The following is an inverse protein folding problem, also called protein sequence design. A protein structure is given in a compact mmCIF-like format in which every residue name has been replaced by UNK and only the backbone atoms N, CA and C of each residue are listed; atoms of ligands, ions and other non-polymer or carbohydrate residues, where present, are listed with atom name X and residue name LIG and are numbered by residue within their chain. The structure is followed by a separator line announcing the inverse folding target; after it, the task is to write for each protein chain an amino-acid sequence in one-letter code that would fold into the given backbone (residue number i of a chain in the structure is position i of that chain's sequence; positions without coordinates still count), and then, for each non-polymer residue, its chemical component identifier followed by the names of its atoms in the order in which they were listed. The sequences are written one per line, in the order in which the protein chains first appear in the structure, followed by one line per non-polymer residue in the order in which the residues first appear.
data_IF_540725780240
#
_entry.id   IF_540725780240
#
_cell.length_a   1.000
_cell.length_b   1.000
_cell.length_c   1.000
_cell.angle_alpha   90.00
_cell.angle_beta   90.00
_cell.angle_gamma   90.00
#
_symmetry.space_group_name_H-M   'P 1'
#
loop_
_entity.id
_entity.type
_entity.pdbx_description
1 polymer ?
#
# COMPACT_ATOMS: atom_id res chain seq x y z
N UNK A 1 16.56 11.21 -13.20
CA UNK A 1 15.82 11.48 -12.14
C UNK A 1 16.69 11.11 -10.40
N UNK A 2 18.10 11.44 -10.91
CA UNK A 2 18.65 10.31 -10.04
C UNK A 2 18.67 11.47 -8.39
N UNK A 3 18.91 12.80 -8.68
CA UNK A 3 18.19 13.41 -7.16
C UNK A 3 16.83 13.16 -6.61
N UNK A 4 16.50 12.63 -7.32
CA UNK A 4 15.15 12.47 -6.16
C UNK A 4 14.73 11.13 -5.59
N UNK A 5 15.80 10.25 -6.28
CA UNK A 5 16.09 8.67 -6.13
C UNK A 5 16.66 8.55 -4.47
N UNK A 6 15.91 7.94 -3.89
CA UNK A 6 15.90 7.68 -1.92
C UNK A 6 17.24 6.34 -2.20
N UNK A 7 17.93 7.19 -1.08
CA UNK A 7 19.08 6.27 -0.82
C UNK A 7 18.15 5.36 0.00
N UNK A 8 19.35 3.89 0.19
CA UNK A 8 18.71 2.76 1.17
C UNK A 8 18.77 2.89 2.41
N UNK A 9 19.41 3.91 2.95
CA UNK A 9 19.28 4.32 4.76
C UNK A 9 18.12 5.00 5.05
N UNK A 10 17.73 5.56 4.01
CA UNK A 10 16.02 6.61 3.89
C UNK A 10 14.51 5.61 3.87
N UNK A 11 14.80 4.34 3.10
CA UNK A 11 13.73 3.22 3.11
C UNK A 11 13.33 2.80 4.30
N UNK A 12 12.04 2.61 4.48
CA UNK A 12 11.79 1.59 5.82
C UNK A 12 12.28 0.40 5.38
N UNK A 13 12.06 -0.26 6.89
CA UNK A 13 12.76 -1.68 6.30
C UNK A 13 11.91 -2.73 5.90
N UNK A 14 10.75 -2.40 5.76
CA UNK A 14 9.87 -2.98 4.84
C UNK A 14 8.61 -2.46 4.03
N UNK A 15 8.07 -2.98 3.32
CA UNK A 15 7.32 -2.09 2.55
C UNK A 15 5.85 -2.81 2.33
N UNK A 16 4.74 -2.40 1.75
CA UNK A 16 3.77 -3.62 1.73
C UNK A 16 2.94 -2.98 0.23
N UNK A 17 2.81 -4.29 -0.44
CA UNK A 17 1.97 -4.19 -1.65
C UNK A 17 0.61 -4.78 -1.83
N UNK A 18 -0.75 -4.58 -2.08
CA UNK A 18 -1.79 -5.01 -2.19
C UNK A 18 -2.07 -5.54 -4.05
N UNK A 19 -1.78 -6.49 -3.89
CA UNK A 19 -2.28 -6.52 -5.48
C UNK A 19 -3.24 -7.61 -5.24
N UNK A 20 -4.44 -7.14 -6.46
CA UNK A 20 -5.28 -7.25 -6.90
C UNK A 20 -5.92 -7.20 -8.58
N UNK A 21 -7.20 -7.54 -8.47
CA UNK A 21 -7.67 -8.03 -10.31
C UNK A 21 -7.65 -6.44 -10.65
N UNK A 22 -6.79 -6.42 -11.87
CA UNK A 22 -7.03 -4.90 -12.27
C UNK A 22 -5.63 -4.61 -12.35
N UNK A 23 -4.33 -4.78 -11.33
CA UNK A 23 -3.57 -4.03 -10.90
C UNK A 23 -2.78 -3.73 -12.11
N UNK A 24 -1.93 -2.54 -12.16
CA UNK A 24 -1.25 -2.65 -13.24
C UNK A 24 0.37 -3.48 -13.44
N UNK A 25 0.53 -4.07 -12.19
CA UNK A 25 1.71 -4.87 -12.26
C UNK A 25 1.42 -6.22 -12.04
N UNK A 26 2.11 -7.18 -12.71
CA UNK A 26 2.15 -8.74 -12.74
C UNK A 26 2.70 -8.94 -11.89
N UNK A 27 2.52 -10.11 -11.27
CA UNK A 27 3.18 -10.47 -10.49
C UNK A 27 3.53 -12.12 -10.64
N UNK A 28 4.30 -12.94 -10.71
CA UNK A 28 4.76 -14.43 -10.78
C UNK A 28 5.64 -14.92 -9.58
N UNK A 29 5.33 -15.65 -9.26
CA UNK A 29 5.84 -16.42 -7.79
C UNK A 29 7.87 -16.57 -7.91
N UNK A 30 8.02 -16.52 -8.91
CA UNK A 30 9.66 -17.09 -9.51
C UNK A 30 9.91 -15.47 -9.15
N UNK A 31 9.46 -14.53 -10.29
CA UNK A 31 9.74 -13.38 -10.48
C UNK A 31 9.74 -12.07 -9.59
N UNK A 32 8.59 -11.90 -9.33
CA UNK A 32 8.40 -11.37 -8.15
C UNK A 32 7.36 -10.41 -8.46
N UNK A 33 7.19 -8.61 -8.94
CA UNK A 33 6.63 -8.25 -9.05
C UNK A 33 7.52 -7.14 -10.58
N UNK A 34 6.36 -6.94 -11.62
CA UNK A 34 7.01 -6.68 -12.80
C UNK A 34 5.80 -5.19 -13.33
N UNK A 35 6.09 -3.98 -13.51
CA UNK A 35 6.03 -3.25 -13.53
C UNK A 35 5.04 -3.40 -15.28
N UNK A 36 3.92 -2.43 -15.41
CA UNK A 36 3.84 -2.52 -17.10
C UNK A 36 4.47 -2.26 -18.18
N UNK A 37 5.31 -1.70 -18.12
CA UNK A 37 6.62 -0.54 -18.51
C UNK A 37 7.49 -1.10 -18.07
N UNK A 38 8.84 -1.79 -18.66
CA UNK A 38 10.16 -2.70 -17.83
C UNK A 38 10.79 -2.10 -18.36
N UNK A 39 11.13 -1.10 -19.44
CA UNK A 39 12.86 -0.43 -19.77
C UNK A 39 12.46 0.93 -20.00
N UNK A 40 11.46 1.62 -19.49
CA UNK A 40 11.41 3.25 -19.54
C UNK A 40 12.41 3.72 -18.50
N UNK A 41 13.20 4.67 -19.01
CA UNK A 41 14.09 5.45 -17.71
C UNK A 41 14.39 6.53 -18.09
N UNK A 42 14.26 7.56 -16.59
CA UNK A 42 13.80 8.98 -16.92
C UNK A 42 15.09 9.41 -17.42
N UNK A 43 16.50 10.25 -17.76
CA UNK A 43 16.72 11.49 -17.74
C UNK A 43 16.68 12.90 -17.07
N UNK A 44 18.02 13.29 -17.47
CA UNK A 44 17.32 14.81 -16.63
C UNK A 44 16.26 15.62 -17.56
N UNK A 45 16.45 15.14 -18.64
CA UNK A 45 15.93 16.09 -19.54
C UNK A 45 14.72 15.55 -19.58
N UNK A 46 14.19 14.29 -19.09
CA UNK A 46 12.93 13.72 -19.38
C UNK A 46 11.79 14.09 -18.15
N UNK A 47 11.85 15.22 -17.20
CA UNK A 47 11.34 15.71 -16.03
C UNK A 47 10.26 15.88 -16.49
N UNK A 48 9.76 16.71 -17.58
CA UNK A 48 8.09 16.72 -17.84
C UNK A 48 7.41 15.00 -18.27
N UNK A 49 8.09 14.39 -18.68
CA UNK A 49 7.50 13.07 -19.36
C UNK A 49 7.65 12.20 -17.81
N UNK A 50 8.63 12.57 -16.90
CA UNK A 50 8.28 12.04 -15.12
C UNK A 50 7.19 12.64 -14.60
N UNK A 51 7.00 13.37 -14.78
CA UNK A 51 5.94 13.93 -13.91
C UNK A 51 4.59 13.76 -14.26
N UNK A 52 4.68 13.61 -15.40
CA UNK A 52 3.29 12.99 -16.11
C UNK A 52 3.40 11.99 -15.61
N UNK A 53 3.79 11.01 -15.82
CA UNK A 53 3.98 9.55 -15.66
C UNK A 53 3.52 9.40 -14.20
N UNK A 54 4.13 9.95 -13.24
CA UNK A 54 3.59 9.96 -11.93
C UNK A 54 2.14 10.01 -11.55
N UNK A 55 1.58 11.27 -11.95
CA UNK A 55 0.60 11.89 -11.52
C UNK A 55 -0.81 10.48 -12.53
N UNK A 56 -0.10 10.34 -13.65
CA UNK A 56 -0.99 8.76 -14.21
C UNK A 56 -0.73 7.83 -13.06
N UNK A 57 -0.32 7.37 -12.44
CA UNK A 57 0.15 6.12 -11.49
C UNK A 57 -1.40 6.30 -10.59
N UNK A 58 -1.03 7.43 -10.19
CA UNK A 58 -2.09 8.10 -9.67
C UNK A 58 -3.40 8.02 -9.61
N UNK A 59 -3.94 8.29 -10.89
CA UNK A 59 -5.23 8.54 -11.74
C UNK A 59 -5.84 7.53 -12.57
N UNK A 60 -6.63 6.96 -11.22
CA UNK A 60 -8.04 5.86 -11.54
C UNK A 60 -8.11 5.56 -13.21
N UNK A 61 -8.72 6.39 -14.06
CA UNK A 61 -8.79 5.53 -15.20
C UNK A 61 -8.07 5.78 -16.22
N UNK A 62 -6.73 6.25 -15.96
CA UNK A 62 -5.32 5.64 -16.83
C UNK A 62 -5.46 4.45 -16.99
N UNK A 63 -5.06 3.98 -18.28
CA UNK A 63 -4.92 2.26 -18.66
C UNK A 63 -3.13 2.36 -19.15
N UNK A 64 -2.33 3.53 -19.28
CA UNK A 64 -0.81 3.75 -20.29
C UNK A 64 -0.25 2.66 -19.20
N UNK A 65 0.29 2.08 -19.91
CA UNK A 65 1.96 1.12 -19.48
C UNK A 65 2.86 2.16 -18.72
N UNK A 66 2.11 1.67 -17.57
CA UNK A 66 3.46 2.93 -16.36
C UNK A 66 4.81 1.89 -15.73
N UNK A 67 6.22 2.28 -15.48
CA UNK A 67 7.08 1.64 -15.34
C UNK A 67 7.11 1.68 -13.59
N UNK A 68 6.41 2.02 -12.76
CA UNK A 68 5.99 1.76 -11.64
C UNK A 68 5.53 1.02 -10.73
N UNK A 69 5.72 0.58 -9.55
CA UNK A 69 5.47 -0.52 -8.94
C UNK A 69 4.83 0.30 -7.58
N UNK A 70 3.52 0.66 -6.96
CA UNK A 70 3.14 1.27 -6.15
C UNK A 70 3.00 0.70 -4.88
N UNK A 71 3.65 1.14 -3.62
CA UNK A 71 3.99 0.54 -2.15
C UNK A 71 3.52 1.48 -1.06
N UNK A 72 2.99 0.94 -0.32
CA UNK A 72 2.70 1.82 0.87
C UNK A 72 3.98 1.65 2.20
N UNK A 73 4.32 2.12 3.15
CA UNK A 73 5.02 2.45 4.14
C UNK A 73 4.71 1.52 5.44
N UNK A 74 3.37 1.60 5.51
CA UNK A 74 2.35 1.51 6.81
C UNK A 74 1.58 0.19 6.41
N UNK A 75 1.71 -0.48 7.21
CA UNK A 75 0.87 -1.86 7.40
C UNK A 75 -0.74 -1.88 7.48
N UNK A 76 -1.00 -1.13 8.49
CA UNK A 76 -2.39 -0.96 9.03
C UNK A 76 -2.82 0.10 8.07
N UNK A 77 -2.31 0.72 7.09
CA UNK A 77 -3.04 1.68 5.82
C UNK A 77 -2.82 0.36 4.75
N UNK A 78 -2.06 -0.17 4.73
CA UNK A 78 -2.15 -1.01 3.66
C UNK A 78 -3.01 -1.82 3.47
N UNK A 79 -3.46 -2.52 4.63
CA UNK A 79 -4.58 -3.65 5.07
C UNK A 79 -5.94 -2.80 4.87
N UNK A 80 -5.96 -1.29 5.54
CA UNK A 80 -7.30 -0.75 5.59
C UNK A 80 -7.59 -0.68 3.43
N UNK A 81 -6.37 -0.19 2.76
CA UNK A 81 -6.57 0.12 1.87
C UNK A 81 -7.34 -1.22 1.09
N UNK A 82 -6.76 -2.24 1.52
CA UNK A 82 -7.33 -3.84 1.08
C UNK A 82 -8.13 -4.10 1.14
N UNK A 83 -9.20 -3.99 2.41
CA UNK A 83 -10.13 -4.33 3.07
C UNK A 83 -11.00 -3.40 2.40
N UNK A 84 -10.70 -1.70 2.02
CA UNK A 84 -11.83 -0.98 1.32
C UNK A 84 -12.16 -1.29 0.15
N UNK A 85 -11.10 -2.27 -0.93
CA UNK A 85 -11.47 -2.48 -2.12
C UNK A 85 -11.27 -1.33 -2.88
N UNK A 86 -11.09 -0.01 -3.22
CA UNK A 86 -11.63 0.91 -3.98
C UNK A 86 -11.20 0.65 -5.51
N UNK A 87 -10.73 -0.57 -5.94
CA UNK A 87 -10.84 -1.04 -7.25
C UNK A 87 -12.06 -1.64 -7.28
N UNK A 88 -12.78 -1.94 -7.13
CA UNK A 88 -14.58 -2.97 -7.77
C UNK A 88 -15.14 -1.71 -7.57
N UNK A 89 -15.10 -0.31 -6.85
CA UNK A 89 -16.03 0.51 -7.86
C UNK A 89 -17.92 0.10 -6.59
N UNK A 90 -18.83 0.99 -7.36
CA UNK A 90 -20.01 0.20 -6.65
C UNK A 90 -20.32 -1.28 -7.11
N UNK A 91 -19.38 -1.98 -7.49
CA UNK A 91 -20.19 -3.33 -7.88
C UNK A 91 -20.28 -4.17 -7.00
N UNK A 92 -21.47 -4.20 -6.30
CA UNK A 92 -21.30 -4.57 -5.00
C UNK A 92 -21.42 -6.75 -4.85
N UNK A 93 -21.26 -7.14 -6.41
CA UNK A 93 -21.45 -8.27 -6.09
C UNK A 93 -20.40 -9.52 -7.14
N UNK A 94 -19.32 -8.28 -7.11
CA UNK A 94 -17.52 -9.93 -7.28
C UNK A 94 -17.63 -10.18 -6.29
N UNK A 95 -17.68 -11.33 -5.62
CA UNK A 95 -16.95 -12.22 -4.82
C UNK A 95 -15.48 -12.75 -5.61
N UNK A 96 -14.45 -11.70 -6.10
CA UNK A 96 -13.41 -11.69 -5.96
C UNK A 96 -13.04 -10.94 -4.74
N UNK A 97 -12.73 -11.82 -3.60
CA UNK A 97 -11.45 -11.77 -2.30
C UNK A 97 -10.59 -11.73 -3.30
N UNK A 98 -9.89 -11.79 -4.41
CA UNK A 98 -8.68 -12.02 -5.21
C UNK A 98 -8.24 -11.07 -4.74
N UNK A 99 -7.15 -10.59 -3.47
CA UNK A 99 -6.23 -9.76 -3.13
C UNK A 99 -5.22 -10.28 -2.16
N UNK A 100 -4.01 -9.54 -2.43
CA UNK A 100 -3.24 -10.08 -1.82
C UNK A 100 -2.13 -9.08 -1.11
N UNK A 101 -1.78 -8.88 0.17
CA UNK A 101 -0.87 -8.05 0.30
C UNK A 101 0.46 -8.67 0.84
N UNK A 102 1.16 -8.64 0.11
CA UNK A 102 2.83 -8.62 0.01
C UNK A 102 3.68 -7.56 1.31
N UNK A 103 4.50 -8.34 2.30
CA UNK A 103 5.56 -8.07 2.67
C UNK A 103 7.02 -7.75 1.82
N UNK A 104 7.65 -6.85 1.51
CA UNK A 104 8.57 -6.56 0.84
C UNK A 104 9.68 -5.96 1.77
N UNK A 105 11.07 -6.94 2.00
CA UNK A 105 12.09 -6.06 2.61
C UNK A 105 12.83 -5.50 1.74
N UNK A 106 13.12 -4.49 2.11
CA UNK A 106 14.21 -3.34 1.65
C UNK A 106 15.73 -3.59 2.07
N UNK A 107 15.81 -4.33 2.53
CA UNK A 107 17.27 -4.95 2.63
C UNK A 107 18.07 -5.85 1.80
N UNK A 108 16.77 -6.37 0.85
CA UNK A 108 17.39 -7.12 -0.25
C UNK A 108 17.34 -6.71 -1.67
N UNK A 109 16.88 -5.08 -1.83
CA UNK A 109 16.17 -4.46 -2.54
C UNK A 109 17.58 -3.30 -3.18
N UNK A 110 18.82 -4.59 -3.33
CA UNK A 110 20.13 -3.29 -3.53
C UNK A 110 20.71 -2.59 -4.48
N UNK A 111 19.79 -3.18 -5.70
CA UNK A 111 19.82 -2.82 -7.29
C UNK A 111 18.21 -1.84 -7.56
N UNK A 112 17.10 -2.04 -6.64
CA UNK A 112 15.86 -1.05 -7.15
C UNK A 112 15.78 0.06 -7.09
N UNK A 113 15.07 0.98 -8.15
CA UNK A 113 15.08 2.58 -7.81
C UNK A 113 14.09 2.54 -6.95
N UNK A 114 13.83 3.85 -5.71
CA UNK A 114 12.61 4.07 -5.49
C UNK A 114 12.67 5.74 -4.88
N UNK A 115 11.13 6.17 -5.22
CA UNK A 115 10.79 7.19 -4.92
C UNK A 115 9.73 7.57 -3.93
N UNK A 116 10.06 8.39 -2.86
CA UNK A 116 8.94 8.65 -1.96
C UNK A 116 8.26 9.75 -2.65
N UNK A 117 6.84 9.41 -2.46
CA UNK A 117 5.65 10.24 -2.84
C UNK A 117 5.91 11.81 -2.89
N UNK A 118 5.81 12.18 -1.36
CA UNK A 118 6.11 13.32 -0.87
C UNK A 118 7.41 13.97 -1.65
N UNK A 119 7.85 13.74 -1.57
CA UNK A 119 9.37 13.69 -1.60
C UNK A 119 9.19 14.63 -3.50
N UNK A 120 8.74 13.85 -4.30
CA UNK A 120 7.99 13.73 -5.86
C UNK A 120 6.93 15.09 -5.25
N UNK A 121 5.84 15.25 -4.91
CA UNK A 121 4.85 15.79 -5.27
C UNK A 121 5.81 16.88 -4.53
N UNK A 122 6.33 17.25 -3.41
CA UNK A 122 6.82 18.50 -3.01
C UNK A 122 8.07 19.24 -4.02
N UNK A 123 8.94 18.16 -4.47
CA UNK A 123 10.42 18.60 -4.87
C UNK A 123 9.73 19.16 -6.49
N UNK A 124 8.52 18.27 -7.18
CA UNK A 124 8.50 18.47 -8.66
C UNK A 124 7.24 19.33 -8.39
N UNK A 125 6.79 19.55 -7.61
CA UNK A 125 5.23 20.39 -7.55
C UNK A 125 4.13 19.71 -8.29
N UNK A 126 3.85 18.54 -8.22
CA UNK A 126 3.03 18.00 -8.49
C UNK A 126 2.10 18.29 -8.27
N UNK A 127 0.94 18.79 -9.82
CA UNK A 127 -0.71 18.42 -8.98
C UNK A 127 -1.37 16.43 -8.82
N UNK A 128 -1.08 16.32 -8.12
CA UNK A 128 -2.13 14.62 -7.38
C UNK A 128 -3.83 15.03 -7.54
N UNK A 129 -4.35 14.41 -7.68
CA UNK A 129 -5.91 14.19 -7.37
C UNK A 129 -6.25 14.31 -5.61
N UNK A 130 -6.66 15.52 -5.10
CA UNK A 130 -7.17 15.90 -4.10
C UNK A 130 -7.04 14.67 -3.29
N UNK A 131 -8.25 13.80 -3.60
CA UNK A 131 -8.24 12.52 -2.98
C UNK A 131 -7.11 11.44 -2.58
N UNK A 132 -5.82 11.58 -3.64
CA UNK A 132 -4.72 10.81 -3.00
C UNK A 132 -3.56 11.89 -2.12
N UNK A 133 -4.08 13.04 -1.85
CA UNK A 133 -3.22 14.08 -0.94
C UNK A 133 -2.62 13.35 0.59
N UNK A 134 -4.18 12.82 1.18
CA UNK A 134 -3.41 12.24 2.72
C UNK A 134 -3.45 10.93 2.47
N UNK A 135 -2.53 10.44 1.47
CA UNK A 135 -1.62 9.35 1.15
C UNK A 135 -0.33 9.41 1.01
N UNK A 136 -0.09 10.43 0.43
CA UNK A 136 0.99 10.71 -0.03
C UNK A 136 2.42 10.60 0.47
N UNK A 137 2.39 10.53 1.95
CA UNK A 137 3.36 11.02 3.00
C UNK A 137 4.12 9.17 3.26
N UNK A 138 3.09 8.04 3.21
CA UNK A 138 3.43 6.88 3.19
C UNK A 138 3.43 6.22 1.98
N UNK A 139 3.40 6.76 0.65
CA UNK A 139 3.61 6.11 -0.23
C UNK A 139 5.10 6.33 -1.36
N UNK A 140 5.55 4.98 -1.71
CA UNK A 140 6.37 4.90 -2.31
C UNK A 140 6.42 4.70 -3.80
N UNK A 141 7.02 4.93 -4.78
CA UNK A 141 7.32 4.03 -6.07
C UNK A 141 8.49 3.60 -6.39
N UNK A 142 8.64 1.98 -6.62
CA UNK A 142 9.62 1.25 -6.96
C UNK A 142 9.20 1.38 -8.59
N UNK A 143 10.38 1.23 -9.42
CA UNK A 143 10.82 1.11 -10.86
C UNK A 143 11.46 -0.11 -11.23
N UNK A 144 10.35 -0.47 -12.00
CA UNK A 144 10.19 -1.57 -12.97
C UNK A 144 10.02 -3.03 -12.35
N UNK A 145 10.89 -3.53 -11.13
CA UNK A 145 10.77 -4.58 -10.64
C UNK A 145 10.84 -4.78 -9.37
N UNK A 146 10.47 -5.83 -8.84
CA UNK A 146 10.66 -5.90 -7.02
C UNK A 146 10.70 -7.69 -7.38
N UNK A 147 12.19 -7.94 -7.13
CA UNK A 147 12.23 -9.46 -7.30
C UNK A 147 11.46 -10.28 -6.24
N UNK A 148 11.48 -11.36 -6.74
CA UNK A 148 11.11 -12.74 -5.69
C UNK A 148 11.50 -12.91 -4.63
N UNK A 149 13.13 -12.96 -4.38
CA UNK A 149 13.39 -12.63 -2.89
C UNK A 149 13.51 -11.99 -1.61
N UNK A 150 13.14 -10.53 -2.60
CA UNK A 150 12.80 -9.90 -1.89
C UNK A 150 11.42 -9.76 -0.74
N UNK A 151 10.13 -10.62 -1.41
CA UNK A 151 8.89 -11.06 -1.02
C UNK A 151 9.08 -11.85 0.15
N UNK A 152 8.83 -11.44 1.22
CA UNK A 152 9.27 -12.29 2.95
C UNK A 152 7.70 -13.06 3.20
N UNK A 153 6.85 -12.16 2.90
CA UNK A 153 5.25 -12.66 3.13
C UNK A 153 4.44 -12.13 2.53
N UNK A 154 3.06 -13.20 2.18
CA UNK A 154 1.87 -12.77 1.69
C UNK A 154 0.76 -13.21 2.57
N UNK A 155 -0.10 -12.56 2.51
CA UNK A 155 -1.38 -12.48 3.26
C UNK A 155 -2.63 -12.65 2.06
N UNK A 156 -3.93 -13.66 2.46
CA UNK A 156 -5.21 -13.49 1.90
C UNK A 156 -5.99 -12.09 2.85
N UNK A 157 -6.59 -11.87 2.31
CA UNK A 157 -7.97 -10.77 2.76
C UNK A 157 -8.26 -11.46 4.05
N UNK A 158 -8.35 -12.83 4.21
CA UNK A 158 -9.21 -13.27 5.44
C UNK A 158 -7.94 -13.40 6.91
N UNK A 159 -6.48 -13.34 6.27
CA UNK A 159 -5.02 -13.45 6.95
C UNK A 159 -5.58 -12.21 7.63
N UNK A 160 -5.88 -11.10 6.57
CA UNK A 160 -5.26 -9.66 6.75
C UNK A 160 -6.49 -9.04 7.85
N UNK A 161 -7.19 -9.54 7.72
CA UNK A 161 -8.54 -9.06 8.47
C UNK A 161 -8.30 -10.10 10.23
N UNK A 162 -8.53 -11.04 10.15
CA UNK A 162 -7.58 -12.17 11.56
C UNK A 162 -6.57 -11.33 12.17
N UNK A 163 -5.50 -10.95 11.80
CA UNK A 163 -4.67 -10.92 12.49
C UNK A 163 -4.65 -8.90 12.30
N UNK A 164 -5.24 -8.77 11.50
CA UNK A 164 -5.23 -6.63 11.93
C UNK A 164 -6.58 -6.73 13.30
N UNK A 165 -7.64 -7.23 13.21
CA UNK A 165 -8.22 -7.54 14.63
C UNK A 165 -6.82 -8.04 15.71
N UNK A 166 -6.51 -8.77 15.86
CA UNK A 166 -5.31 -9.30 16.86
C UNK A 166 -4.80 -8.12 17.38
N UNK A 167 -4.11 -7.61 16.37
CA UNK A 167 -3.33 -6.38 16.56
C UNK A 167 -3.97 -5.46 17.14
N UNK A 168 -5.51 -4.80 16.70
CA UNK A 168 -6.17 -4.07 17.29
C UNK A 168 -6.36 -4.05 19.24
N UNK A 169 -7.01 -5.58 19.34
CA UNK A 169 -7.04 -5.67 20.76
C UNK A 169 -5.75 -5.81 21.63
N UNK A 170 -4.82 -6.31 20.94
CA UNK A 170 -3.20 -5.94 21.67
C UNK A 170 -3.17 -4.93 21.97
N UNK A 171 -3.04 -3.79 21.01
CA UNK A 171 -3.22 -2.42 21.25
C UNK A 171 -3.89 -2.03 22.21
N UNK A 172 -5.55 -2.25 22.20
CA UNK A 172 -6.34 -2.21 23.31
C UNK A 172 -6.19 -2.20 24.96
N UNK A 173 -6.02 -3.58 24.81
CA UNK A 173 -5.72 -4.60 25.79
C UNK A 173 -4.10 -4.06 26.88
N UNK A 174 -3.01 -3.57 25.62
CA UNK A 174 -2.23 -2.77 26.21
C UNK A 174 -2.34 -1.38 27.01
N UNK A 175 -3.33 -0.73 26.00
CA UNK A 175 -3.97 0.59 26.62
C UNK A 175 -4.62 0.57 28.13
N UNK A 176 -6.16 -0.32 28.22
CA UNK A 176 -6.36 -0.80 29.54
C UNK A 176 -5.48 -0.83 30.16
N UNK A 177 -3.92 -1.83 30.15
CA UNK A 177 -3.37 -2.20 31.52
C UNK A 177 -2.62 -0.92 31.65
N UNK A 178 -2.43 -0.02 31.02
CA UNK A 178 -2.23 1.09 31.54
C UNK A 178 -2.87 2.26 32.54
N UNK A 179 -4.45 1.62 32.37
CA UNK A 179 -5.52 2.30 33.16
C UNK A 179 -6.38 1.99 34.05
N UNK A 180 -5.94 0.42 34.59
CA UNK A 180 -6.76 -0.12 34.82
C UNK A 180 -6.22 -1.89 35.42
N UNK A 181 -5.37 -2.17 36.81
CA UNK A 181 -5.76 -3.16 37.28
C UNK A 181 -7.29 -3.62 37.61
N UNK A 182 -7.65 -4.81 36.58
CA UNK A 182 -8.90 -5.89 37.21
C UNK A 182 -10.24 -6.00 35.60
N UNK A 183 -10.14 -7.18 35.71
CA UNK A 183 -11.73 -7.91 34.89
C UNK A 183 -11.61 -8.10 34.10
N UNK A 184 -11.62 -9.82 33.87
CA UNK A 184 -12.41 -10.76 33.11
C UNK A 184 -12.61 -10.68 31.84
N UNK A 185 -12.66 -11.69 30.85
CA UNK A 185 -12.80 -12.63 29.98
C UNK A 185 -13.97 -12.55 29.09
N UNK A 186 -14.84 -11.38 29.28
CA UNK A 186 -15.92 -11.85 28.51
C UNK A 186 -16.38 -10.82 27.42
N UNK A 187 -14.99 -9.87 27.32
CA UNK A 187 -15.64 -8.43 26.30
C UNK A 187 -14.95 -9.21 25.27
N UNK A 188 -14.25 -9.95 25.17
CA UNK A 188 -14.12 -10.39 23.40
C UNK A 188 -15.01 -10.15 21.91
N UNK A 189 -16.11 -11.20 22.31
CA UNK A 189 -17.47 -11.57 21.41
C UNK A 189 -18.06 -9.62 21.02
N UNK A 190 -18.39 -8.96 22.36
CA UNK A 190 -19.08 -8.15 22.50
C UNK A 190 -17.95 -6.74 21.38
N UNK A 191 -16.76 -7.16 21.76
CA UNK A 191 -15.93 -6.23 20.89
C UNK A 191 -15.87 -6.36 19.64
N UNK A 192 -16.05 -7.99 18.57
CA UNK A 192 -15.96 -7.78 17.63
C UNK A 192 -16.94 -7.37 17.10
N UNK A 193 -18.28 -7.71 17.43
CA UNK A 193 -19.40 -6.92 17.22
C UNK A 193 -19.55 -5.21 16.79
N UNK A 194 -18.86 -4.86 17.97
CA UNK A 194 -18.65 -3.29 17.84
C UNK A 194 -17.34 -2.77 16.89
N UNK A 195 -16.77 -3.63 16.46
CA UNK A 195 -15.68 -3.77 15.01
C UNK A 195 -16.20 -3.22 14.26
N UNK A 196 -16.92 -4.40 14.11
CA UNK A 196 -18.09 -4.33 12.77
C UNK A 196 -18.77 -3.20 12.46
N UNK A 197 -19.47 -2.40 13.40
CA UNK A 197 -20.00 -1.49 13.44
C UNK A 197 -19.55 -0.49 13.53
N UNK A 198 -17.95 0.14 13.85
CA UNK A 198 -16.71 0.63 13.99
C UNK A 198 -16.23 1.13 12.06
N UNK A 199 -16.44 -0.56 11.76
CA UNK A 199 -15.89 -0.26 10.12
C UNK A 199 -17.10 0.29 9.08
N UNK A 200 -17.88 -0.09 9.84
CA UNK A 200 -19.63 0.41 9.02
C UNK A 200 -19.23 1.95 8.92
N UNK A 201 -19.20 2.33 9.99
CA UNK A 201 -18.95 4.26 10.13
C UNK A 201 -18.14 4.87 9.61
N UNK A 202 -17.18 4.22 9.53
CA UNK A 202 -15.74 4.79 8.99
C UNK A 202 -16.07 4.21 7.30
N UNK A 203 -16.85 3.50 6.57
CA UNK A 203 -17.36 3.43 5.38
C UNK A 203 -17.89 4.82 4.65
N UNK A 204 -18.23 5.91 5.51
CA UNK A 204 -18.76 6.79 4.67
C UNK A 204 -18.07 8.11 4.72
N UNK A 205 -16.91 8.05 5.23
CA UNK A 205 -15.99 9.17 4.24
C UNK A 205 -14.87 8.73 3.13
N UNK A 206 -15.65 8.71 2.39
CA UNK A 206 -15.37 7.91 0.77
C UNK A 206 -13.64 8.23 0.51
N UNK A 207 -13.05 7.55 0.84
CA UNK A 207 -11.25 7.67 -0.09
C UNK A 207 -10.43 7.83 1.38
#
# INVERSE_FOLDING_TARGET
MEKYQLSKERLPLELYRIQYPGSRTTYFEEEGFTAAHRTKVYREQDVDDFKSDVVKQFTWHCRDPLPFISLFSDLDHAENWGLKRPWQGDAADSNDNEWTLFVIDTKLLDSSCFFNLEDLVNGLRLEIPDKAEQHISGAYLCLHTIPAFAIVDKMDPGQVGEDSFERYLDRKYSQKKWGYLDGSGSEREALQENWNTIFEKNMEDNW
#
